data_IF_587898326459
#
_entry.id   IF_587898326459
#
_cell.length_a   1.000
_cell.length_b   1.000
_cell.length_c   1.000
_cell.angle_alpha   90.00
_cell.angle_beta   90.00
_cell.angle_gamma   90.00
#
_symmetry.space_group_name_H-M   'P 1'
#
loop_
_entity.id
_entity.type
_entity.pdbx_description
1 polymer ?
#
# COMPACT_ATOMS: atom_id res chain seq x y z
N UNK A 1 -1.18 -39.60 -50.81
CA UNK A 1 -2.31 -39.35 -50.25
C UNK A 1 -2.53 -39.47 -48.82
N UNK A 2 -0.80 -40.10 -48.40
CA UNK A 2 -1.07 -40.04 -46.65
C UNK A 2 -0.41 -38.83 -46.51
N UNK A 3 0.58 -38.28 -47.04
CA UNK A 3 1.52 -37.09 -46.42
C UNK A 3 0.59 -36.04 -46.26
N UNK A 4 -0.39 -35.77 -47.15
CA UNK A 4 -1.29 -34.63 -47.04
C UNK A 4 -2.02 -34.70 -46.09
N UNK A 5 -2.95 -35.38 -45.50
CA UNK A 5 -4.03 -36.04 -44.21
C UNK A 5 -3.05 -35.88 -43.28
N UNK A 6 -1.45 -36.09 -42.93
CA UNK A 6 -1.30 -35.76 -41.84
C UNK A 6 -1.00 -34.58 -41.79
N UNK A 7 0.34 -33.40 -42.70
CA UNK A 7 0.02 -32.36 -42.43
C UNK A 7 -1.23 -31.57 -42.12
N UNK A 8 -2.45 -31.75 -42.70
CA UNK A 8 -3.77 -31.00 -42.17
C UNK A 8 -4.19 -31.56 -41.13
N UNK A 9 -3.93 -32.78 -40.20
CA UNK A 9 -4.07 -33.39 -39.11
C UNK A 9 -2.92 -32.12 -37.81
N UNK A 10 -1.91 -32.13 -38.49
CA UNK A 10 -1.06 -31.66 -37.97
C UNK A 10 -1.21 -29.60 -37.50
N UNK A 11 -1.55 -29.16 -38.83
CA UNK A 11 -2.36 -28.09 -38.75
C UNK A 11 -3.46 -27.68 -38.36
N UNK A 12 -4.51 -28.89 -38.05
CA UNK A 12 -5.73 -28.33 -37.17
C UNK A 12 -5.16 -28.65 -35.60
N UNK A 13 -4.25 -29.63 -35.35
CA UNK A 13 -3.82 -29.78 -33.93
C UNK A 13 -3.07 -28.09 -33.53
N UNK A 14 -2.47 -27.57 -34.08
CA UNK A 14 -1.54 -26.08 -34.40
C UNK A 14 -2.55 -25.52 -33.71
N UNK A 15 -3.96 -25.01 -34.01
CA UNK A 15 -4.86 -24.23 -34.11
C UNK A 15 -5.99 -24.46 -33.20
N UNK A 16 -5.55 -25.48 -32.54
CA UNK A 16 -6.49 -25.97 -31.32
C UNK A 16 -6.01 -25.61 -29.91
N UNK A 17 -4.17 -26.10 -29.92
CA UNK A 17 -3.55 -25.81 -28.74
C UNK A 17 -3.83 -24.18 -28.08
N UNK A 18 -3.64 -22.87 -28.46
CA UNK A 18 -4.16 -22.31 -27.57
C UNK A 18 -5.80 -21.84 -27.03
N UNK A 19 -6.28 -23.17 -27.27
CA UNK A 19 -7.91 -22.21 -26.45
C UNK A 19 -8.08 -23.08 -25.09
N UNK A 20 -6.50 -23.57 -24.56
CA UNK A 20 -6.85 -23.62 -23.36
C UNK A 20 -5.90 -23.57 -21.91
N UNK A 21 -5.24 -22.42 -22.58
CA UNK A 21 -4.96 -21.72 -21.44
C UNK A 21 -5.94 -20.60 -20.66
N UNK A 22 -6.41 -21.30 -19.56
CA UNK A 22 -7.45 -21.07 -18.44
C UNK A 22 -6.50 -20.06 -17.42
N UNK A 23 -6.60 -18.74 -17.44
CA UNK A 23 -5.36 -18.11 -16.43
C UNK A 23 -6.37 -18.29 -14.95
N UNK A 24 -5.53 -19.01 -13.73
CA UNK A 24 -6.00 -19.19 -12.36
C UNK A 24 -6.81 -17.71 -12.01
N UNK A 25 -8.34 -16.95 -12.42
CA UNK A 25 -8.58 -16.31 -11.87
C UNK A 25 -9.33 -16.12 -10.38
N UNK A 26 -8.96 -15.40 -9.50
CA UNK A 26 -10.44 -15.47 -8.58
C UNK A 26 -11.06 -14.80 -8.74
N UNK A 27 -12.53 -15.84 -8.88
CA UNK A 27 -13.88 -15.67 -8.96
C UNK A 27 -13.98 -15.23 -7.67
N UNK A 28 -15.36 -13.97 -7.60
CA UNK A 28 -15.91 -13.58 -6.54
C UNK A 28 -14.73 -13.27 -5.31
N UNK A 29 -14.12 -12.56 -4.91
CA UNK A 29 -12.90 -11.70 -3.96
C UNK A 29 -13.92 -11.72 -2.72
N UNK A 30 -14.04 -12.25 -1.32
CA UNK A 30 -14.48 -12.04 -0.44
C UNK A 30 -13.22 -11.44 0.60
N UNK A 31 -12.77 -10.34 1.09
CA UNK A 31 -11.93 -9.13 1.36
C UNK A 31 -11.91 -9.07 2.94
N UNK A 32 -11.36 -9.48 3.87
CA UNK A 32 -11.37 -8.99 5.36
C UNK A 32 -10.20 -8.14 5.28
N UNK A 33 -10.24 -6.67 5.34
CA UNK A 33 -9.00 -5.87 5.54
C UNK A 33 -8.50 -5.16 6.64
N UNK A 34 -7.27 -5.36 7.60
CA UNK A 34 -6.96 -4.71 8.75
C UNK A 34 -5.93 -3.30 7.92
N UNK A 35 -6.07 -1.97 8.84
CA UNK A 35 -5.14 -0.92 8.23
C UNK A 35 -4.26 -0.06 8.99
N UNK A 36 -2.83 -0.07 9.48
CA UNK A 36 -2.45 0.33 10.21
C UNK A 36 -1.24 1.62 9.69
N UNK A 37 -1.84 2.99 10.39
CA UNK A 37 -1.04 4.10 9.41
C UNK A 37 -0.25 4.45 11.05
N UNK A 38 0.65 4.74 10.56
CA UNK A 38 1.78 5.80 11.77
C UNK A 38 1.70 6.95 11.56
N UNK A 39 1.04 7.67 13.23
CA UNK A 39 0.31 8.67 13.46
C UNK A 39 0.94 9.36 14.27
N UNK A 40 2.55 9.21 14.09
CA UNK A 40 3.82 10.62 15.01
C UNK A 40 4.28 11.13 13.75
N UNK A 41 4.83 12.02 13.68
CA UNK A 41 6.10 12.63 13.02
C UNK A 41 6.78 13.20 13.77
N UNK A 42 6.93 13.00 15.00
CA UNK A 42 7.93 13.70 15.98
C UNK A 42 9.12 12.51 15.68
N UNK A 43 9.16 10.93 15.33
CA UNK A 43 10.03 10.43 15.65
C UNK A 43 10.45 9.51 14.28
N UNK A 44 9.50 9.74 13.37
CA UNK A 44 9.60 9.11 12.01
C UNK A 44 9.67 11.04 11.17
N UNK A 45 10.77 10.59 9.62
CA UNK A 45 10.83 11.10 9.06
C UNK A 45 9.90 11.03 7.47
N UNK A 46 9.30 9.63 7.85
CA UNK A 46 7.95 9.25 6.49
C UNK A 46 6.89 8.54 7.31
N UNK A 47 5.93 8.89 6.84
CA UNK A 47 4.83 7.90 7.33
C UNK A 47 4.45 6.71 6.33
N UNK A 48 4.49 5.79 7.46
CA UNK A 48 4.12 4.30 6.80
C UNK A 48 2.46 4.06 7.02
N UNK A 49 2.02 3.20 5.82
CA UNK A 49 1.22 2.87 5.54
C UNK A 49 0.92 1.31 5.16
N UNK A 50 0.37 0.88 6.32
CA UNK A 50 0.51 -0.87 5.71
C UNK A 50 -1.10 -1.71 6.12
N UNK A 51 -1.31 -2.22 4.46
CA UNK A 51 -2.43 -2.56 4.45
C UNK A 51 -2.54 -4.42 4.45
N UNK A 52 -3.37 -4.92 5.52
CA UNK A 52 -3.36 -6.09 5.69
C UNK A 52 -4.56 -6.83 5.18
N UNK A 53 -4.82 -7.90 4.89
CA UNK A 53 -5.97 -8.56 4.48
C UNK A 53 -6.17 -9.90 3.80
N UNK A 54 -7.34 -10.18 4.11
CA UNK A 54 -7.30 -11.90 3.84
C UNK A 54 -7.70 -11.88 2.78
N UNK A 55 -7.50 -12.81 1.54
CA UNK A 55 -8.70 -13.20 0.32
C UNK A 55 -9.03 -14.50 0.27
N UNK A 56 -10.11 -14.75 0.43
CA UNK A 56 -11.09 -15.72 -0.11
C UNK A 56 -11.56 -15.81 -1.33
N UNK A 57 -11.24 -16.82 -2.32
CA UNK A 57 -11.93 -16.77 -3.53
C UNK A 57 -12.97 -18.04 -3.42
N UNK A 58 -14.12 -17.47 -4.29
CA UNK A 58 -14.85 -18.94 -4.46
C UNK A 58 -14.78 -20.45 -5.10
N UNK A 59 -13.25 -20.10 -5.86
CA UNK A 59 -12.88 -21.30 -6.30
C UNK A 59 -11.50 -21.83 -5.40
N UNK A 60 -11.63 -21.58 -4.08
CA UNK A 60 -10.62 -21.75 -2.99
C UNK A 60 -9.10 -21.99 -4.04
N UNK A 61 -8.81 -21.26 -4.87
CA UNK A 61 -8.00 -20.94 -5.17
C UNK A 61 -7.02 -20.24 -4.27
N UNK A 62 -4.96 -20.13 -4.06
CA UNK A 62 -4.44 -20.33 -2.99
C UNK A 62 -3.35 -19.43 -3.91
N UNK A 63 -2.42 -18.93 -3.10
CA UNK A 63 -1.01 -18.37 -3.67
C UNK A 63 -1.34 -17.43 -4.86
N UNK A 64 -2.22 -16.73 -5.27
CA UNK A 64 -2.46 -15.34 -6.48
C UNK A 64 -1.87 -14.66 -5.89
N UNK A 65 -0.79 -14.32 -7.08
CA UNK A 65 -0.21 -12.43 -6.79
C UNK A 65 -0.90 -11.67 -7.11
N UNK A 66 -0.82 -10.66 -6.42
CA UNK A 66 -1.75 -9.30 -6.42
C UNK A 66 -0.74 -8.53 -6.43
N UNK A 67 -1.33 -7.51 -7.11
CA UNK A 67 -0.30 -6.20 -7.21
C UNK A 67 -1.41 -5.11 -6.56
N UNK A 68 -0.71 -4.16 -6.01
CA UNK A 68 -1.71 -2.88 -5.22
C UNK A 68 -0.99 -1.64 -6.04
N UNK A 69 -1.87 -0.64 -6.29
CA UNK A 69 -1.73 0.88 -7.39
C UNK A 69 -2.71 1.44 -6.38
N UNK A 70 -1.77 2.38 -6.18
CA UNK A 70 -2.20 3.85 -4.99
C UNK A 70 -1.23 5.01 -5.73
N UNK A 71 -2.15 5.76 -5.63
CA UNK A 71 -1.61 7.26 -6.81
C UNK A 71 -0.93 7.37 -8.16
N UNK A 72 -0.98 5.86 -8.74
CA UNK A 72 -0.43 5.89 -9.88
C UNK A 72 0.92 5.19 -10.07
N UNK A 73 1.23 4.16 -8.42
CA UNK A 73 2.23 3.68 -8.29
C UNK A 73 1.84 2.38 -7.80
N UNK A 74 2.32 1.17 -8.67
CA UNK A 74 2.24 -0.35 -8.31
C UNK A 74 3.03 -0.91 -7.72
N UNK A 75 2.87 -1.90 -6.40
CA UNK A 75 3.39 -2.43 -5.45
C UNK A 75 2.82 -4.00 -5.42
N UNK A 76 3.78 -4.78 -5.38
CA UNK A 76 3.61 -6.56 -5.38
C UNK A 76 3.33 -6.18 -3.94
N UNK A 77 1.93 -7.19 -3.97
CA UNK A 77 1.25 -7.91 -2.21
C UNK A 77 2.17 -9.02 -1.76
N UNK A 78 2.51 -8.40 -0.76
CA UNK A 78 3.41 -9.95 -0.06
C UNK A 78 2.79 -10.57 0.75
N UNK A 79 3.09 -12.08 0.38
CA UNK A 79 2.13 -12.87 1.14
C UNK A 79 2.28 -13.36 2.58
N UNK A 80 1.72 -13.42 3.10
CA UNK A 80 1.99 -13.90 4.98
C UNK A 80 2.18 -15.64 4.77
N UNK A 81 2.33 -15.77 6.25
CA UNK A 81 3.00 -17.51 6.04
C UNK A 81 1.47 -18.29 6.04
N UNK A 82 0.24 -17.74 6.28
CA UNK A 82 -0.81 -18.42 5.61
C UNK A 82 -0.90 -17.96 4.72
N UNK A 83 -1.52 -19.25 3.65
CA UNK A 83 -1.87 -18.58 1.94
C UNK A 83 -2.42 -17.92 1.48
N UNK A 84 -3.22 -17.44 2.46
CA UNK A 84 -4.59 -16.49 2.22
C UNK A 84 -4.48 -15.29 2.78
N UNK A 85 -3.65 -14.73 3.50
CA UNK A 85 -3.26 -13.40 4.19
C UNK A 85 -1.79 -12.75 3.28
N UNK A 86 -2.47 -11.28 2.90
CA UNK A 86 -1.62 -10.83 1.79
C UNK A 86 -1.28 -9.28 2.85
N UNK A 87 -0.08 -9.00 1.87
CA UNK A 87 0.32 -7.39 2.92
C UNK A 87 0.96 -6.46 2.25
N UNK A 88 0.23 -5.10 2.12
CA UNK A 88 1.02 -4.21 1.13
C UNK A 88 1.32 -3.34 2.27
N UNK A 89 2.45 -2.48 2.11
CA UNK A 89 3.15 -1.45 2.45
C UNK A 89 3.66 -0.09 1.77
N UNK A 90 3.54 0.94 2.44
CA UNK A 90 4.32 1.47 1.51
C UNK A 90 4.78 2.98 2.61
N UNK A 91 5.71 3.97 2.35
CA UNK A 91 6.06 4.82 3.04
C UNK A 91 6.46 5.96 1.78
N UNK A 92 6.09 7.21 2.77
CA UNK A 92 6.05 8.76 2.22
C UNK A 92 6.76 9.65 3.05
N UNK A 93 7.15 10.85 2.44
CA UNK A 93 7.15 11.43 3.46
C UNK A 93 6.21 12.39 3.89
N UNK A 94 5.76 12.63 5.09
CA UNK A 94 4.61 12.96 5.88
C UNK A 94 3.92 14.14 4.94
N UNK A 95 4.09 14.74 4.19
CA UNK A 95 3.62 16.13 3.42
C UNK A 95 2.91 15.44 2.14
N UNK A 96 3.61 13.88 1.77
CA UNK A 96 2.90 13.21 0.27
C UNK A 96 2.15 12.30 1.05
N UNK A 97 1.37 12.13 1.96
CA UNK A 97 0.50 11.05 2.69
C UNK A 97 -0.41 12.08 3.80
N UNK A 98 -0.92 13.36 2.88
CA UNK A 98 -1.86 14.31 4.21
C UNK A 98 -3.21 13.02 4.86
N UNK A 99 -3.80 13.90 5.86
CA UNK A 99 -4.60 13.16 6.07
C UNK A 99 -6.08 13.16 5.26
N UNK A 100 -6.57 12.19 5.16
CA UNK A 100 -7.65 11.19 3.99
C UNK A 100 -8.11 10.39 3.73
N UNK A 101 -8.27 9.94 3.24
CA UNK A 101 -9.14 8.33 2.47
C UNK A 101 -7.83 8.02 1.20
N UNK A 102 -7.29 7.15 1.22
CA UNK A 102 -6.48 6.38 0.52
C UNK A 102 -7.21 5.20 -0.04
N UNK A 103 -7.62 5.22 -1.61
CA UNK A 103 -8.09 4.04 -2.07
C UNK A 103 -7.31 2.99 -2.51
N UNK A 104 -7.07 1.79 -2.44
CA UNK A 104 -5.44 1.45 -3.23
C UNK A 104 -6.51 0.02 -4.06
N UNK A 105 -6.39 0.09 -4.73
CA UNK A 105 -6.41 -0.51 -5.78
C UNK A 105 -5.88 -2.10 -6.01
N UNK A 106 -6.42 -3.35 -5.64
CA UNK A 106 -5.91 -4.42 -6.15
C UNK A 106 -6.31 -4.95 -7.99
N UNK A 107 -5.11 -5.73 -8.18
CA UNK A 107 -4.96 -6.34 -9.45
C UNK A 107 -4.19 -7.82 -9.37
N UNK A 108 -4.94 -8.37 -10.46
CA UNK A 108 -4.74 -10.16 -10.59
C UNK A 108 -3.73 -9.62 -11.50
N UNK A 109 -2.69 -10.25 -11.93
CA UNK A 109 -1.90 -10.83 -13.26
C UNK A 109 -2.10 -10.46 -14.52
N UNK A 110 -3.47 -10.61 -14.97
CA UNK A 110 -4.35 -10.70 -16.02
C UNK A 110 -4.52 -9.00 -16.05
N UNK A 111 -4.85 -8.09 -14.77
CA UNK A 111 -5.32 -6.70 -14.86
C UNK A 111 -4.15 -6.10 -14.71
N UNK A 112 -2.95 -6.74 -13.93
CA UNK A 112 -1.79 -6.01 -13.92
C UNK A 112 -1.20 -6.20 -15.48
N UNK A 113 -1.13 -6.96 -16.23
CA UNK A 113 -0.91 -6.55 -17.41
C UNK A 113 -1.19 -5.77 -18.79
N UNK A 114 -2.80 -5.66 -18.57
CA UNK A 114 -3.52 -4.45 -18.90
C UNK A 114 -3.36 -2.78 -18.49
N UNK A 115 -2.98 -3.14 -17.51
CA UNK A 115 -2.47 -1.77 -16.26
C UNK A 115 -1.33 -1.52 -16.91
N UNK A 116 -0.06 -1.93 -17.04
CA UNK A 116 1.22 -1.95 -17.66
C UNK A 116 1.01 -1.60 -19.01
N UNK A 117 0.14 -2.53 -19.65
CA UNK A 117 -0.37 -1.54 -21.03
C UNK A 117 -0.67 -0.50 -21.21
N UNK A 118 -1.50 0.05 -20.33
CA UNK A 118 -2.06 1.31 -20.66
C UNK A 118 -1.33 2.29 -20.20
N UNK A 119 -0.27 1.66 -18.92
CA UNK A 119 0.98 2.91 -18.79
C UNK A 119 1.63 3.28 -19.96
N UNK A 120 2.03 2.31 -20.79
CA UNK A 120 2.95 2.58 -21.85
C UNK A 120 2.41 3.14 -23.15
N UNK A 121 1.43 2.79 -23.72
CA UNK A 121 0.49 3.47 -24.70
C UNK A 121 0.07 5.18 -23.91
N UNK A 122 -0.17 5.45 -22.95
CA UNK A 122 -0.59 6.85 -22.63
C UNK A 122 -1.97 7.04 -22.46
N UNK A 123 -2.58 5.65 -22.39
CA UNK A 123 -4.03 5.37 -22.44
C UNK A 123 -4.31 5.58 -20.51
N UNK A 124 -5.88 6.11 -20.96
CA UNK A 124 -6.33 6.78 -19.35
C UNK A 124 -5.89 5.09 -18.15
N UNK A 125 -5.45 4.97 -17.66
CA UNK A 125 -5.43 3.39 -16.13
C UNK A 125 -6.18 3.90 -15.23
N UNK A 126 -7.21 4.71 -15.71
CA UNK A 126 -8.45 5.10 -14.81
C UNK A 126 -9.79 4.07 -15.12
N UNK A 127 -9.35 3.45 -16.40
CA UNK A 127 -10.85 3.02 -16.61
C UNK A 127 -10.57 1.40 -17.05
N UNK A 128 -9.33 0.77 -16.04
CA UNK A 128 -9.22 -0.31 -16.12
C UNK A 128 -10.13 -1.19 -14.95
N UNK A 129 -11.09 -1.74 -14.62
CA UNK A 129 -11.38 -2.25 -13.86
C UNK A 129 -10.55 -3.25 -12.51
N UNK A 130 -10.07 -2.86 -11.21
CA UNK A 130 -9.71 -3.49 -10.21
C UNK A 130 -9.81 -4.73 -10.18
N UNK A 131 -9.51 -5.85 -9.32
CA UNK A 131 -10.35 -6.95 -8.33
C UNK A 131 -11.42 -6.76 -7.43
N UNK A 132 -10.78 -5.66 -6.97
CA UNK A 132 -11.34 -5.23 -5.29
C UNK A 132 -10.46 -3.75 -5.24
N UNK A 133 -11.16 -3.14 -4.60
CA UNK A 133 -10.90 -1.59 -3.84
C UNK A 133 -10.95 -1.85 -2.25
N UNK A 134 -9.84 -1.20 -1.40
CA UNK A 134 -9.33 -0.69 0.15
C UNK A 134 -9.38 0.52 0.27
N UNK A 135 -10.48 1.00 0.95
CA UNK A 135 -10.28 2.69 1.24
C UNK A 135 -9.48 2.51 2.66
N UNK A 136 -8.14 3.26 3.02
CA UNK A 136 -7.75 3.40 4.06
C UNK A 136 -7.67 4.72 4.50
N UNK A 137 -7.81 4.68 5.70
CA UNK A 137 -8.35 6.05 6.18
C UNK A 137 -6.82 6.56 7.29
N UNK A 138 -6.38 7.59 6.46
CA UNK A 138 -5.40 8.08 7.48
C UNK A 138 -5.74 9.58 8.08
N UNK A 139 -6.02 9.24 9.64
CA UNK A 139 -6.35 10.29 10.44
C UNK A 139 -5.36 11.54 10.57
N UNK A 140 -3.97 11.47 9.96
CA UNK A 140 -3.11 12.56 9.71
C UNK A 140 -2.02 12.26 10.41
N UNK A 141 -0.60 13.29 10.13
CA UNK A 141 0.38 12.88 10.89
C UNK A 141 0.55 13.99 12.18
N UNK A 142 0.92 13.71 13.78
CA UNK A 142 1.18 14.77 14.80
C UNK A 142 2.12 15.33 14.42
N UNK A 143 2.48 16.87 13.93
CA UNK A 143 3.74 17.79 13.70
C UNK A 143 4.13 18.33 15.05
N UNK A 144 3.67 17.71 16.20
CA UNK A 144 4.48 18.37 17.19
C UNK A 144 3.63 19.59 17.90
N UNK A 145 4.82 19.82 18.96
CA UNK A 145 4.48 20.92 19.97
C UNK A 145 5.35 21.86 19.08
N UNK A 146 5.16 23.55 19.00
CA UNK A 146 5.52 24.42 17.84
C UNK A 146 6.70 24.56 18.94
N UNK A 147 7.12 24.32 20.29
CA UNK A 147 8.02 24.82 20.90
C UNK A 147 9.28 23.61 21.38
N UNK A 148 9.97 23.15 21.17
CA UNK A 148 11.04 22.15 21.69
C UNK A 148 11.01 22.13 22.89
N UNK A 149 11.29 20.97 23.29
CA UNK A 149 11.10 20.94 24.86
C UNK A 149 12.21 21.30 25.42
N UNK A 150 13.02 21.25 24.95
CA UNK A 150 14.57 21.78 25.48
C UNK A 150 14.76 23.33 25.38
N UNK A 151 14.30 23.86 25.16
CA UNK A 151 13.96 25.64 25.30
C UNK A 151 12.93 25.93 26.56
N UNK A 152 11.77 24.68 25.87
CA UNK A 152 11.12 24.65 27.16
C UNK A 152 11.78 24.86 28.28
N UNK A 153 12.51 23.35 28.76
CA UNK A 153 13.74 23.35 30.08
C UNK A 153 14.37 24.22 30.47
N UNK A 154 15.23 25.30 29.64
CA UNK A 154 16.03 25.73 29.19
C UNK A 154 15.26 27.11 29.99
N UNK A 155 14.33 27.51 29.72
CA UNK A 155 13.34 29.10 30.49
C UNK A 155 13.36 28.25 31.54
N UNK A 156 12.67 27.01 32.24
CA UNK A 156 12.08 26.76 33.54
C UNK A 156 13.53 27.01 34.33
N UNK A 157 14.69 26.64 34.03
CA UNK A 157 16.10 26.25 34.51
C UNK A 157 16.30 27.95 35.32
N UNK A 158 16.18 29.08 33.77
CA UNK A 158 16.75 30.47 34.26
C UNK A 158 15.63 30.59 35.30
N UNK A 159 14.17 30.96 35.14
CA UNK A 159 13.51 31.41 35.85
C UNK A 159 13.81 30.59 37.34
N UNK A 160 14.10 29.60 37.73
CA UNK A 160 14.27 28.55 38.88
C UNK A 160 15.77 29.50 39.23
N UNK A 161 17.10 29.50 38.76
CA UNK A 161 17.96 30.20 38.74
C UNK A 161 17.72 31.89 39.54
N UNK A 162 16.57 32.46 38.70
CA UNK A 162 16.47 33.93 39.03
C UNK A 162 15.86 33.76 40.12
N UNK A 163 14.86 32.93 40.86
CA UNK A 163 13.53 33.16 41.43
C UNK A 163 15.14 32.91 43.08
N UNK A 164 15.87 31.83 43.03
CA UNK A 164 16.76 31.46 43.80
C UNK A 164 17.58 32.92 43.94
N UNK A 165 18.25 33.33 43.03
CA UNK A 165 18.74 34.43 43.32
C UNK A 165 18.85 35.72 43.86
N UNK A 166 17.47 36.21 43.24
CA UNK A 166 16.16 36.86 44.10
C UNK A 166 16.47 37.19 45.49
N UNK A 167 15.78 36.05 45.60
CA UNK A 167 15.48 35.90 47.47
C UNK A 167 16.76 36.00 47.91
N UNK A 168 18.24 35.53 47.70
CA UNK A 168 19.48 35.60 48.49
C UNK A 168 19.61 36.66 48.25
N UNK A 169 19.28 37.41 47.34
CA UNK A 169 19.84 39.00 47.52
C UNK A 169 19.20 39.74 48.08
N UNK A 170 17.65 39.70 48.67
CA UNK A 170 16.82 40.19 49.45
C UNK A 170 17.31 39.96 50.64
N UNK A 171 18.14 38.69 50.93
CA UNK A 171 18.23 38.48 52.67
C UNK A 171 19.66 38.68 52.67
N UNK A 172 20.53 39.52 52.03
CA UNK A 172 22.07 40.29 52.21
C UNK A 172 22.40 41.86 51.78
N UNK A 173 20.81 42.12 51.77
CA UNK A 173 20.72 43.92 52.13
C UNK A 173 20.33 44.07 53.57
#
# INVERSE_FOLDING_TARGET
MATSRMVLAALAILAVLPVFTSGDTCLRPSVVSQTYTSSEAMMATETVVIVEFTLTCANNLKDVNLYAEINGRTLPATRGQNSKTYQVSWSDDHKNIPAGTYTVRFFDEDKYAALRKAQRSGDNTADIEPLFTIDVNHKGTYSGPFIQAEALATCVAILVWYLAYSTKSNLQS
#
